data_IF_118983079627
#
_entry.id   IF_118983079627
#
_cell.length_a   1.000
_cell.length_b   1.000
_cell.length_c   1.000
_cell.angle_alpha   90.00
_cell.angle_beta   90.00
_cell.angle_gamma   90.00
#
_symmetry.space_group_name_H-M   'P 1'
#
loop_
_entity.id
_entity.type
_entity.pdbx_description
1 polymer ?
#
# COMPACT_ATOMS: atom_id res chain seq x y z
N UNK A 1 -8.32 10.27 11.32
CA UNK A 1 -7.48 9.75 11.49
C UNK A 1 -7.06 8.44 12.53
N UNK A 2 -7.14 7.26 12.16
CA UNK A 2 -6.91 6.28 13.34
C UNK A 2 -6.11 6.72 14.50
N UNK A 3 -5.06 7.24 14.43
CA UNK A 3 -4.75 7.53 15.83
C UNK A 3 -5.38 7.68 16.79
N UNK A 4 -6.58 9.05 16.68
CA UNK A 4 -7.37 9.58 17.52
C UNK A 4 -8.60 8.93 17.89
N UNK A 5 -8.70 7.38 17.00
CA UNK A 5 -10.41 6.92 17.58
C UNK A 5 -10.14 6.28 18.68
N UNK A 6 -8.88 6.03 19.33
CA UNK A 6 -8.94 5.32 20.89
C UNK A 6 -9.51 6.24 21.54
N UNK A 7 -9.71 7.98 21.36
CA UNK A 7 -10.09 8.45 22.56
C UNK A 7 -11.16 9.42 21.55
N UNK A 8 -12.16 9.59 20.86
CA UNK A 8 -12.89 9.85 20.11
C UNK A 8 -14.48 9.38 20.61
N UNK A 9 -14.60 8.93 21.64
CA UNK A 9 -15.55 8.58 22.15
C UNK A 9 -16.37 7.49 21.44
N UNK A 10 -18.16 6.70 21.45
CA UNK A 10 -18.35 5.45 20.97
C UNK A 10 -17.78 5.38 19.68
N UNK A 11 -17.87 6.50 18.47
CA UNK A 11 -17.97 6.60 17.00
C UNK A 11 -16.58 5.47 16.52
N UNK A 12 -15.11 6.54 17.24
CA UNK A 12 -13.97 5.97 16.97
C UNK A 12 -13.65 4.44 17.57
N UNK A 13 -14.36 4.00 19.26
CA UNK A 13 -13.79 2.72 19.42
C UNK A 13 -14.76 1.47 18.84
N UNK A 14 -15.89 1.84 18.07
CA UNK A 14 -16.46 1.45 17.19
C UNK A 14 -15.77 0.45 15.81
N UNK A 15 -15.64 1.65 15.47
CA UNK A 15 -14.63 2.15 14.03
C UNK A 15 -13.33 1.11 13.92
N UNK A 16 -12.70 1.27 15.15
CA UNK A 16 -11.55 0.01 15.44
C UNK A 16 -11.56 -1.26 14.78
N UNK A 17 -13.13 -1.73 15.24
CA UNK A 17 -13.51 -2.91 15.60
C UNK A 17 -13.45 -3.39 13.83
N UNK A 18 -14.04 -2.26 13.18
CA UNK A 18 -13.80 -2.44 11.52
C UNK A 18 -12.48 -2.50 10.34
N UNK A 19 -11.64 -1.71 11.35
CA UNK A 19 -10.02 -2.04 10.73
C UNK A 19 -9.71 -2.75 10.87
N UNK A 20 -9.40 -3.84 12.23
CA UNK A 20 -9.51 -4.81 12.22
C UNK A 20 -8.98 -5.87 10.87
N UNK A 21 -7.49 -5.83 10.50
CA UNK A 21 -7.10 -6.70 9.71
C UNK A 21 -7.10 -6.35 8.21
N UNK A 22 -7.73 -4.98 7.93
CA UNK A 22 -7.76 -3.98 7.29
C UNK A 22 -6.22 -3.78 6.53
N UNK A 23 -5.44 -3.07 5.74
CA UNK A 23 -4.59 -2.89 4.90
C UNK A 23 -4.06 -1.64 6.25
N UNK A 24 -5.44 -0.65 6.58
CA UNK A 24 -5.01 0.12 7.11
C UNK A 24 -3.97 0.02 9.01
N UNK A 25 -4.97 -1.03 9.23
CA UNK A 25 -4.66 -1.97 10.04
C UNK A 25 -3.19 -2.48 10.32
N UNK A 26 -2.88 -3.00 9.01
CA UNK A 26 -1.58 -3.28 9.10
C UNK A 26 -0.54 -2.37 9.08
N UNK A 27 -0.39 -1.39 8.22
CA UNK A 27 0.46 0.18 8.44
C UNK A 27 0.26 0.58 9.41
N UNK A 28 -0.72 0.48 10.09
CA UNK A 28 -0.67 1.11 11.87
C UNK A 28 0.15 0.13 13.05
N UNK A 29 0.14 -0.72 12.78
CA UNK A 29 0.64 -2.10 13.19
C UNK A 29 2.04 -2.50 12.69
N UNK A 30 2.69 -1.80 11.72
CA UNK A 30 3.71 -1.76 11.40
C UNK A 30 5.09 -1.26 12.28
N UNK A 31 5.53 -1.88 12.34
CA UNK A 31 7.31 -2.19 13.04
C UNK A 31 8.19 -1.14 12.74
N UNK A 32 8.73 -0.43 12.96
CA UNK A 32 10.08 0.20 12.80
C UNK A 32 11.72 -1.17 12.71
N UNK A 33 12.76 -0.67 12.19
CA UNK A 33 13.58 -1.75 12.54
C UNK A 33 13.86 -1.56 14.50
N UNK A 34 13.98 -0.66 14.81
CA UNK A 34 13.78 -1.49 16.47
C UNK A 34 12.25 -2.16 17.20
N UNK A 35 11.59 -2.29 16.39
CA UNK A 35 10.54 -3.16 16.48
C UNK A 35 9.67 -2.53 17.19
N UNK A 36 9.09 -0.80 17.57
CA UNK A 36 8.44 -0.17 17.56
C UNK A 36 6.99 0.46 16.56
N UNK A 37 6.38 0.41 17.08
CA UNK A 37 5.04 1.24 16.30
C UNK A 37 5.07 2.96 15.84
N UNK A 38 4.41 3.04 15.37
CA UNK A 38 4.58 4.63 15.14
C UNK A 38 3.82 5.46 16.52
N UNK A 39 2.69 4.81 16.73
CA UNK A 39 2.20 5.20 18.03
C UNK A 39 3.29 5.28 19.26
N UNK A 40 3.45 4.16 19.14
CA UNK A 40 5.10 4.12 20.20
C UNK A 40 5.96 4.65 20.44
N UNK A 41 6.70 5.38 18.99
CA UNK A 41 7.10 6.24 18.94
C UNK A 41 7.00 7.52 18.99
N UNK A 42 5.97 7.71 18.38
CA UNK A 42 4.70 8.96 18.81
C UNK A 42 5.10 9.76 20.09
N UNK A 43 4.58 8.36 21.44
CA UNK A 43 4.69 8.24 22.81
C UNK A 43 5.86 8.43 23.42
N UNK A 44 7.23 7.76 22.98
CA UNK A 44 8.59 7.36 22.94
C UNK A 44 9.12 9.06 22.76
N UNK A 45 8.78 9.42 22.22
CA UNK A 45 9.41 10.85 21.72
C UNK A 45 8.08 12.15 22.42
N UNK A 46 7.75 11.69 22.32
CA UNK A 46 6.94 13.06 23.60
C UNK A 46 7.41 12.86 24.97
N UNK A 47 7.85 11.62 25.09
CA UNK A 47 8.38 11.79 26.87
C UNK A 47 9.33 11.75 27.07
N UNK A 48 10.65 11.45 25.66
CA UNK A 48 11.64 11.69 26.05
C UNK A 48 12.41 13.18 25.72
N UNK A 49 11.77 13.99 25.07
CA UNK A 49 12.24 15.08 23.90
C UNK A 49 11.09 16.07 23.64
N UNK A 50 9.93 15.87 23.84
CA UNK A 50 8.82 17.01 23.70
C UNK A 50 8.73 17.74 25.10
N UNK A 51 8.34 16.84 25.77
CA UNK A 51 8.33 17.36 27.58
C UNK A 51 9.34 17.92 28.06
N UNK A 52 10.37 17.49 27.60
CA UNK A 52 11.54 18.49 28.30
C UNK A 52 11.86 19.76 27.67
N UNK A 53 11.63 19.40 26.30
CA UNK A 53 11.26 21.16 25.42
C UNK A 53 10.54 22.01 26.00
N UNK A 54 9.47 21.56 26.25
CA UNK A 54 7.81 22.08 26.79
C UNK A 54 8.21 23.02 27.99
N UNK A 55 9.03 21.90 28.75
CA UNK A 55 9.37 22.97 30.04
C UNK A 55 10.10 23.69 30.44
N UNK A 56 10.84 23.69 29.41
CA UNK A 56 12.09 24.63 28.82
C UNK A 56 11.36 26.16 28.45
N UNK A 57 10.43 25.82 27.55
CA UNK A 57 9.66 27.43 26.45
C UNK A 57 8.84 27.50 27.55
N UNK A 58 7.88 26.84 28.01
CA UNK A 58 6.27 27.46 28.55
C UNK A 58 6.52 27.77 29.90
N UNK A 59 7.71 27.14 30.74
CA UNK A 59 7.62 27.38 32.02
C UNK A 59 7.01 26.04 33.01
N UNK A 60 7.21 25.22 34.13
CA UNK A 60 6.90 24.45 34.74
C UNK A 60 5.40 24.34 34.95
N UNK A 61 5.15 25.13 34.92
CA UNK A 61 3.33 25.36 35.11
C UNK A 61 2.54 25.10 34.12
N UNK A 62 2.79 25.36 33.02
CA UNK A 62 1.98 24.56 31.99
C UNK A 62 2.25 23.56 31.47
N UNK A 63 3.53 22.76 31.94
CA UNK A 63 3.62 21.53 31.47
C UNK A 63 2.77 20.49 32.10
N UNK A 64 2.22 20.69 32.89
CA UNK A 64 1.16 19.86 33.90
C UNK A 64 -0.10 19.81 33.20
N UNK A 65 -0.14 20.57 32.13
CA UNK A 65 -1.28 20.76 31.51
C UNK A 65 -1.54 19.92 30.30
N UNK A 66 -0.57 20.00 28.96
CA UNK A 66 0.15 19.19 28.23
C UNK A 66 -0.33 17.98 28.27
N UNK A 67 -1.04 17.01 27.23
CA UNK A 67 -1.56 15.50 27.69
C UNK A 67 -0.58 14.96 26.12
N UNK A 68 -0.16 13.66 26.14
CA UNK A 68 0.10 12.68 25.29
C UNK A 68 -1.07 13.52 24.01
N UNK A 69 -2.17 13.32 24.40
CA UNK A 69 -3.19 13.47 23.14
C UNK A 69 -3.23 14.79 22.83
N UNK A 70 -3.06 15.69 23.10
CA UNK A 70 -2.31 17.27 22.82
C UNK A 70 -1.36 17.19 21.73
N UNK A 71 0.01 16.44 21.78
CA UNK A 71 0.69 15.73 21.48
C UNK A 71 0.47 15.32 20.01
N UNK A 72 -0.45 14.52 20.01
CA UNK A 72 -0.41 13.69 19.04
C UNK A 72 -1.61 14.22 18.47
N UNK A 73 -2.60 15.24 18.86
CA UNK A 73 -3.41 15.99 17.79
C UNK A 73 -2.15 17.42 17.28
N UNK A 74 -1.35 17.57 17.59
CA UNK A 74 -0.55 18.55 17.19
C UNK A 74 0.53 17.63 15.90
N UNK A 75 0.80 16.22 16.04
CA UNK A 75 1.81 15.81 15.67
C UNK A 75 0.81 15.88 13.80
N UNK A 76 -0.81 15.16 14.37
CA UNK A 76 -1.64 14.61 13.37
C UNK A 76 -1.59 15.96 12.49
N UNK A 77 -1.87 17.24 12.73
CA UNK A 77 -2.32 18.65 11.99
C UNK A 77 -0.61 18.29 11.03
N UNK A 78 0.16 18.47 11.78
CA UNK A 78 1.73 18.82 10.70
C UNK A 78 1.70 17.45 9.77
N UNK A 79 1.73 16.38 10.10
CA UNK A 79 1.79 15.31 8.86
C UNK A 79 0.19 15.23 8.10
N UNK A 80 -0.70 15.57 8.07
CA UNK A 80 -1.59 15.92 7.21
C UNK A 80 -2.04 17.09 6.07
N UNK A 81 -0.91 18.39 7.02
CA UNK A 81 -0.68 19.54 6.07
C UNK A 81 0.21 19.92 5.62
N UNK A 82 1.81 19.53 6.12
CA UNK A 82 3.28 19.38 5.87
C UNK A 82 2.94 19.09 4.48
N UNK A 83 4.57 19.90 3.72
CA UNK A 83 4.37 19.79 2.30
C UNK A 83 6.38 19.23 2.47
N UNK A 84 6.46 19.24 1.43
CA UNK A 84 8.07 18.48 1.24
C UNK A 84 8.39 19.97 0.18
N UNK A 85 9.31 20.77 0.83
CA UNK A 85 9.43 22.05 -0.15
C UNK A 85 10.77 21.41 -1.00
N UNK A 86 12.06 21.66 -0.37
CA UNK A 86 13.17 21.48 -0.58
C UNK A 86 14.04 20.68 -0.04
N UNK A 87 15.43 21.10 -0.55
CA UNK A 87 16.61 20.56 0.15
C UNK A 87 17.15 20.82 1.07
N UNK A 88 16.46 21.86 1.21
CA UNK A 88 17.08 22.87 2.99
C UNK A 88 16.24 23.20 3.98
N UNK A 89 15.16 23.25 3.42
CA UNK A 89 13.51 23.52 4.36
C UNK A 89 13.03 21.93 4.83
N UNK A 90 13.00 21.01 3.62
CA UNK A 90 12.64 20.00 4.09
C UNK A 90 10.96 19.87 3.90
N UNK A 91 10.30 19.09 5.29
CA UNK A 91 8.53 19.74 5.64
C UNK A 91 8.42 20.68 6.12
N UNK A 92 7.77 21.57 5.61
CA UNK A 92 7.61 23.02 6.05
C UNK A 92 5.70 22.81 6.06
N UNK A 93 4.69 23.36 7.01
CA UNK A 93 3.37 24.20 6.91
C UNK A 93 3.32 25.28 5.93
N UNK A 94 2.64 25.00 4.81
CA UNK A 94 2.28 25.90 3.91
C UNK A 94 1.40 26.71 3.73
N UNK A 95 0.92 27.65 4.40
CA UNK A 95 -0.57 28.64 4.98
C UNK A 95 -1.15 29.03 3.23
N UNK A 96 -2.34 28.54 3.22
CA UNK A 96 -3.06 28.60 2.01
C UNK A 96 -3.16 27.99 0.90
N UNK A 97 -2.06 27.01 1.09
CA UNK A 97 -1.50 26.05 0.12
C UNK A 97 -2.11 24.63 0.87
N UNK A 98 -2.17 24.40 2.08
CA UNK A 98 -2.85 23.34 3.02
C UNK A 98 -4.23 23.78 3.14
N UNK A 99 -5.03 24.96 2.77
CA UNK A 99 -6.33 24.79 2.60
C UNK A 99 -6.86 23.79 1.77
N UNK A 100 -6.32 23.40 0.14
CA UNK A 100 -6.98 22.78 -0.86
C UNK A 100 -6.59 21.49 -0.39
N UNK A 101 -8.30 21.15 -0.52
CA UNK A 101 -8.54 19.26 -0.37
C UNK A 101 -7.91 18.53 -1.64
N UNK A 102 -7.84 17.33 -1.00
CA UNK A 102 -7.08 16.15 -2.30
C UNK A 102 -8.23 15.66 -3.31
N UNK A 103 -7.93 15.57 -4.22
CA UNK A 103 -8.74 14.52 -5.21
C UNK A 103 -7.47 14.09 -6.24
N UNK A 104 -7.57 12.78 -6.98
CA UNK A 104 -6.78 12.06 -8.13
C UNK A 104 -6.75 13.24 -8.86
N UNK A 105 -8.33 13.65 -9.45
CA UNK A 105 -8.20 14.40 -10.72
C UNK A 105 -8.05 16.02 -10.26
N UNK A 106 -6.77 16.08 -9.72
CA UNK A 106 -6.65 17.57 -9.24
C UNK A 106 -6.82 18.90 -10.31
N UNK A 107 -6.83 20.14 -9.77
CA UNK A 107 -7.25 21.23 -10.32
C UNK A 107 -5.77 22.09 -10.33
N UNK A 108 -5.10 21.93 -9.09
CA UNK A 108 -4.40 22.75 -8.72
C UNK A 108 -3.00 21.57 -8.30
N UNK A 109 -1.12 22.49 -7.95
CA UNK A 109 -0.71 21.67 -7.37
C UNK A 109 0.59 22.79 -7.02
N UNK A 110 1.20 22.22 -5.61
CA UNK A 110 2.07 23.17 -4.93
C UNK A 110 3.41 22.40 -6.13
N UNK A 111 4.14 24.01 -6.17
CA UNK A 111 5.65 24.18 -7.02
C UNK A 111 6.40 24.94 -6.31
N UNK A 112 7.70 23.89 -6.29
CA UNK A 112 8.28 24.79 -5.42
C UNK A 112 9.88 24.19 -6.31
N UNK A 113 11.09 25.32 -5.84
CA UNK A 113 12.34 25.15 -6.32
C UNK A 113 13.16 24.21 -5.30
N UNK A 114 13.39 22.91 -6.30
CA UNK A 114 13.97 22.13 -5.07
C UNK A 114 15.85 22.11 -4.71
N UNK A 115 15.85 22.20 -6.05
CA UNK A 115 17.35 22.45 -5.99
C UNK A 115 17.93 23.73 -5.66
N UNK A 116 17.53 23.99 -4.26
CA UNK A 116 18.61 24.89 -3.54
C UNK A 116 19.65 24.16 -2.94
N UNK A 117 20.82 24.89 -2.43
CA UNK A 117 21.76 24.67 -1.22
C UNK A 117 21.23 23.98 -0.40
N UNK A 118 21.74 22.69 0.19
CA UNK A 118 21.35 22.04 1.59
C UNK A 118 21.80 22.77 2.96
N UNK A 119 22.59 23.55 2.66
CA UNK A 119 23.17 24.34 3.79
C UNK A 119 22.61 25.35 4.53
N UNK A 120 22.18 26.42 3.35
CA UNK A 120 21.78 28.01 3.06
C UNK A 120 20.46 28.17 2.64
N UNK A 121 19.55 27.26 1.88
CA UNK A 121 18.44 27.30 1.01
C UNK A 121 18.49 28.24 -0.52
N UNK A 122 19.84 28.56 -0.12
CA UNK A 122 20.29 29.54 -1.53
C UNK A 122 20.01 28.36 -2.81
N UNK A 123 18.53 29.59 -3.63
CA UNK A 123 18.70 29.23 -5.59
C UNK A 123 19.78 29.69 -6.24
N UNK A 124 20.72 30.42 -5.59
CA UNK A 124 21.96 31.14 -6.90
C UNK A 124 23.50 30.37 -6.01
N UNK A 125 24.15 30.12 -6.88
CA UNK A 125 25.51 29.95 -6.46
C UNK A 125 25.84 30.74 -4.62
N UNK A 126 26.30 29.84 -4.18
CA UNK A 126 26.33 30.50 -2.47
C UNK A 126 27.95 30.01 -2.29
N UNK A 127 28.15 30.65 -1.37
CA UNK A 127 29.85 29.98 -0.28
C UNK A 127 29.91 28.79 -0.64
N UNK A 128 28.98 27.68 -0.02
CA UNK A 128 28.86 26.20 -0.37
C UNK A 128 29.52 25.34 -1.80
N UNK A 129 29.41 26.35 -2.57
CA UNK A 129 29.72 25.91 -4.16
C UNK A 129 31.30 26.22 -4.36
N UNK A 130 31.89 26.40 -3.03
CA UNK A 130 33.30 26.76 -3.13
C UNK A 130 34.17 27.67 -4.15
N UNK A 131 33.36 29.32 -4.14
CA UNK A 131 33.76 30.33 -4.86
C UNK A 131 33.71 30.91 -3.71
N UNK A 132 35.42 32.05 -3.64
CA UNK A 132 35.60 33.24 -2.81
C UNK A 132 34.97 34.54 -4.05
N UNK A 133 34.00 35.09 -3.20
CA UNK A 133 32.94 35.91 -3.38
C UNK A 133 32.02 35.92 -4.28
N UNK A 134 30.65 36.10 -3.69
CA UNK A 134 29.60 36.45 -4.48
C UNK A 134 28.97 37.82 -4.02
N UNK A 135 28.01 38.35 -4.72
CA UNK A 135 27.38 39.83 -4.73
C UNK A 135 26.02 39.66 -3.65
N UNK A 136 26.36 40.91 -3.16
CA UNK A 136 24.85 41.40 -2.33
C UNK A 136 23.83 40.99 -2.99
N UNK A 137 22.93 40.21 -1.02
CA UNK A 137 21.60 40.35 -1.63
C UNK A 137 21.02 41.29 -1.87
N UNK A 138 19.96 40.27 -3.67
CA UNK A 138 18.89 40.56 -3.71
C UNK A 138 18.10 39.04 -3.24
N UNK A 139 17.24 39.19 -2.05
CA UNK A 139 16.39 38.42 -1.65
C UNK A 139 14.99 38.43 -2.81
N UNK A 140 15.26 37.38 -4.00
CA UNK A 140 14.47 36.89 -5.19
C UNK A 140 13.44 36.35 -3.72
N UNK A 141 12.10 36.80 -3.70
CA UNK A 141 11.12 36.50 -2.63
C UNK A 141 11.17 34.69 -3.50
N UNK A 142 11.87 33.95 -2.93
CA UNK A 142 11.89 32.60 -2.77
C UNK A 142 10.14 32.31 -2.16
N UNK A 143 9.39 31.99 -2.96
CA UNK A 143 7.77 31.77 -2.94
C UNK A 143 7.74 30.16 -3.60
N UNK A 144 6.86 29.75 -3.17
CA UNK A 144 5.71 28.31 -3.44
C UNK A 144 4.76 28.89 -3.99
N UNK A 145 4.65 28.52 -5.37
CA UNK A 145 3.64 28.40 -6.45
C UNK A 145 2.38 27.55 -6.58
N UNK A 146 1.30 27.73 -6.08
CA UNK A 146 0.31 27.07 -6.48
C UNK A 146 -0.18 27.20 -7.83
N UNK A 147 -0.07 26.19 -8.42
CA UNK A 147 -0.42 26.28 -10.11
C UNK A 147 -1.71 25.35 -10.22
N UNK A 148 -2.16 25.97 -11.54
CA UNK A 148 -3.52 25.34 -12.13
C UNK A 148 -2.98 24.70 -13.76
N UNK A 149 -3.25 23.02 -13.18
CA UNK A 149 -3.23 22.11 -13.98
C UNK A 149 -4.08 21.87 -15.49
N UNK A 150 -5.07 22.57 -14.94
CA UNK A 150 -6.42 22.74 -16.21
C UNK A 150 -7.63 23.80 -15.89
N UNK A 151 -7.92 24.10 -16.72
CA UNK A 151 -8.94 25.78 -16.73
C UNK A 151 -9.58 25.09 -15.11
N UNK A 152 -10.18 25.99 -14.15
CA UNK A 152 -11.11 26.19 -13.59
C UNK A 152 -12.05 26.64 -13.82
N UNK A 153 -13.48 26.07 -13.39
CA UNK A 153 -14.75 26.98 -13.87
C UNK A 153 -15.03 27.76 -12.19
N UNK A 154 -15.94 28.71 -13.00
CA UNK A 154 -16.17 29.73 -11.51
C UNK A 154 -16.86 28.83 -10.32
N UNK A 155 -16.94 29.11 -9.30
CA UNK A 155 -17.63 29.08 -8.32
C UNK A 155 -17.44 27.07 -7.83
N UNK A 156 -16.39 26.63 -8.51
CA UNK A 156 -16.41 25.01 -7.80
C UNK A 156 -15.18 25.10 -7.12
N UNK A 157 -15.37 24.40 -6.04
CA UNK A 157 -14.07 23.99 -5.34
C UNK A 157 -12.89 23.55 -6.17
N UNK A 158 -11.48 24.12 -5.49
CA UNK A 158 -10.21 23.90 -5.67
C UNK A 158 -9.82 22.93 -5.18
N UNK A 159 -9.15 21.68 -6.03
CA UNK A 159 -8.32 20.52 -5.22
C UNK A 159 -7.14 20.33 -5.76
N UNK A 160 -6.24 20.02 -4.51
CA UNK A 160 -5.16 19.74 -4.62
C UNK A 160 -4.55 18.64 -5.06
N UNK A 161 -3.50 17.81 -4.73
CA UNK A 161 -2.95 16.08 -4.96
C UNK A 161 -2.35 15.98 -3.62
N UNK A 162 -2.34 15.25 -2.55
CA UNK A 162 -1.48 14.96 -1.55
C UNK A 162 -0.63 13.95 -1.95
N UNK A 163 -0.29 13.43 -3.36
CA UNK A 163 0.54 12.44 -3.88
C UNK A 163 -0.69 11.48 -4.89
N UNK A 164 0.14 11.21 -6.08
CA UNK A 164 -0.64 10.36 -6.98
C UNK A 164 -0.73 9.12 -6.53
N UNK A 165 -0.53 8.21 -5.44
CA UNK A 165 -0.34 7.15 -5.55
C UNK A 165 -1.14 6.50 -4.20
N UNK A 166 -1.49 7.19 -3.71
CA UNK A 166 -1.86 6.68 -1.98
C UNK A 166 -3.15 5.98 -2.10
N UNK A 167 -2.65 4.86 -1.49
CA UNK A 167 -4.09 3.89 -1.08
C UNK A 167 -5.27 4.72 -0.53
N UNK A 168 -6.23 4.32 0.03
CA UNK A 168 -7.35 4.76 1.16
C UNK A 168 -6.95 4.17 2.41
N UNK A 169 -6.12 3.31 2.64
CA UNK A 169 -5.51 3.22 3.62
C UNK A 169 -4.47 3.92 4.16
N UNK A 170 -3.86 4.34 3.09
CA UNK A 170 -2.74 5.34 3.75
C UNK A 170 -3.33 6.73 3.69
N UNK A 171 -4.83 7.32 3.09
CA UNK A 171 -4.99 8.40 3.24
C UNK A 171 -6.04 8.39 4.32
N UNK A 172 -6.48 7.85 4.94
CA UNK A 172 -7.25 7.34 6.58
C UNK A 172 -5.99 7.50 7.37
N UNK A 173 -4.88 6.90 7.21
CA UNK A 173 -3.60 7.08 8.31
C UNK A 173 -3.18 8.23 8.75
N UNK A 174 -3.38 9.16 7.03
CA UNK A 174 -2.27 10.34 7.27
C UNK A 174 -3.25 11.38 6.70
N UNK A 175 -4.30 11.75 6.90
CA UNK A 175 -5.22 12.72 6.41
C UNK A 175 -6.66 12.10 6.70
N UNK A 176 -6.90 11.03 7.12
CA UNK A 176 -8.33 10.90 8.10
C UNK A 176 -9.71 11.03 6.98
N UNK A 177 -9.30 10.66 6.13
CA UNK A 177 -10.68 10.53 4.88
C UNK A 177 -10.05 9.38 3.87
N UNK A 178 -11.05 8.85 3.44
CA UNK A 178 -11.01 8.33 2.13
C UNK A 178 -11.96 8.69 0.91
N UNK A 179 -10.98 7.88 -0.51
CA UNK A 179 -11.69 8.39 -1.46
C UNK A 179 -12.74 7.31 -1.80
N UNK A 180 -14.05 7.31 -2.63
CA UNK A 180 -15.02 6.46 -3.28
C UNK A 180 -13.94 6.05 -4.61
N UNK A 181 -13.72 4.70 -4.66
CA UNK A 181 -12.94 4.10 -6.06
C UNK A 181 -11.80 4.61 -5.90
N UNK A 182 -10.85 4.70 -5.21
CA UNK A 182 -9.56 5.18 -5.13
C UNK A 182 -9.00 3.73 -5.68
N UNK A 183 -8.25 4.05 -7.43
CA UNK A 183 -7.46 3.10 -7.97
C UNK A 183 -6.34 2.64 -7.38
N UNK A 184 -5.42 2.98 -6.69
CA UNK A 184 -4.51 3.05 -6.27
C UNK A 184 -4.99 2.15 -4.83
N UNK A 185 -5.90 1.64 -4.74
CA UNK A 185 -6.01 0.27 -3.40
C UNK A 185 -5.62 -0.98 -3.53
N UNK A 186 -5.21 -1.28 -2.57
CA UNK A 186 -4.18 -2.51 -2.50
C UNK A 186 -4.52 -3.08 -1.36
N UNK A 187 -4.09 -4.83 -1.56
CA UNK A 187 -4.06 -5.46 0.01
C UNK A 187 -2.68 -5.82 0.10
N UNK A 188 -1.80 -5.84 0.83
CA UNK A 188 -0.66 -6.73 0.68
C UNK A 188 -0.04 -7.73 1.88
N UNK A 189 0.82 -8.27 1.24
CA UNK A 189 1.71 -8.87 2.84
C UNK A 189 3.20 -8.78 2.68
N UNK A 190 3.70 -9.04 3.99
CA UNK A 190 5.46 -8.95 3.78
C UNK A 190 5.99 -10.11 2.96
N UNK A 191 7.10 -9.84 3.24
CA UNK A 191 8.25 -11.57 3.21
C UNK A 191 7.83 -12.71 4.05
N UNK A 192 7.59 -12.45 4.89
CA UNK A 192 7.48 -13.18 6.34
C UNK A 192 6.12 -13.79 6.53
N UNK A 193 5.03 -12.56 6.17
CA UNK A 193 3.56 -13.49 6.08
C UNK A 193 3.69 -14.70 4.69
N UNK A 194 4.13 -14.14 3.84
CA UNK A 194 4.20 -15.15 2.35
C UNK A 194 4.71 -16.28 2.90
N UNK A 195 6.16 -16.33 3.27
CA UNK A 195 6.74 -17.29 3.53
C UNK A 195 5.99 -18.07 5.17
N UNK A 196 5.67 -17.46 6.03
CA UNK A 196 4.76 -18.42 6.96
C UNK A 196 3.59 -19.08 5.91
N UNK A 197 2.66 -18.45 5.45
CA UNK A 197 1.75 -19.10 4.11
C UNK A 197 2.28 -19.87 3.51
N UNK A 198 3.29 -19.90 2.98
CA UNK A 198 4.11 -21.03 2.41
C UNK A 198 4.13 -22.04 2.60
N UNK A 199 5.02 -22.36 4.08
CA UNK A 199 5.11 -23.28 4.88
C UNK A 199 4.01 -23.79 5.61
N UNK A 200 3.14 -23.25 6.13
CA UNK A 200 2.00 -24.13 6.24
C UNK A 200 1.12 -24.63 5.24
N UNK A 201 1.08 -23.87 4.01
CA UNK A 201 -0.18 -24.81 2.88
C UNK A 201 0.20 -26.00 2.59
N UNK A 202 1.70 -25.64 2.33
CA UNK A 202 2.65 -26.56 1.34
C UNK A 202 3.53 -27.62 2.34
N UNK A 203 3.78 -27.45 3.67
CA UNK A 203 4.66 -28.04 4.18
C UNK A 203 6.64 -28.08 4.00
N UNK A 204 6.47 -26.92 3.39
CA UNK A 204 7.63 -26.87 2.77
C UNK A 204 8.74 -25.88 3.71
N UNK A 205 10.00 -25.71 3.15
CA UNK A 205 10.49 -24.51 3.80
C UNK A 205 10.99 -23.47 2.70
N UNK A 206 10.25 -22.59 3.14
CA UNK A 206 10.31 -21.32 1.85
C UNK A 206 12.15 -20.29 1.79
N UNK A 207 12.73 -20.58 2.78
CA UNK A 207 14.15 -20.06 2.56
C UNK A 207 14.38 -20.37 0.89
N UNK A 208 14.35 -20.97 0.05
CA UNK A 208 15.21 -20.91 -1.39
C UNK A 208 14.23 -19.69 -1.91
N UNK A 209 13.04 -19.78 -1.62
CA UNK A 209 12.29 -18.79 -2.21
C UNK A 209 12.72 -17.38 -1.86
N UNK A 210 13.03 -17.37 -0.69
CA UNK A 210 13.32 -15.95 -0.43
C UNK A 210 14.34 -15.25 -0.86
N UNK A 211 15.64 -16.14 -0.84
CA UNK A 211 16.92 -15.81 -1.34
C UNK A 211 16.88 -15.31 -2.88
N UNK A 212 16.06 -16.54 -3.33
CA UNK A 212 15.18 -15.92 -4.85
C UNK A 212 14.69 -14.89 -5.75
N UNK A 213 13.20 -14.86 -5.02
CA UNK A 213 12.68 -13.54 -4.64
C UNK A 213 13.08 -12.36 -5.50
N UNK A 214 14.03 -11.57 -4.92
CA UNK A 214 14.29 -10.17 -5.24
C UNK A 214 15.12 -10.29 -6.72
N UNK A 215 15.93 -11.10 -7.06
CA UNK A 215 16.50 -11.74 -7.97
C UNK A 215 15.50 -11.73 -9.45
N UNK A 216 14.12 -13.08 -9.27
CA UNK A 216 13.35 -13.00 -9.82
C UNK A 216 12.20 -12.03 -10.16
N UNK A 217 12.14 -10.84 -9.03
CA UNK A 217 11.57 -9.66 -9.57
C UNK A 217 11.89 -8.51 -10.35
N UNK A 218 13.59 -8.73 -10.50
CA UNK A 218 14.45 -7.92 -11.33
C UNK A 218 14.41 -7.96 -12.66
N UNK A 219 13.95 -9.33 -13.19
CA UNK A 219 13.83 -9.70 -14.51
C UNK A 219 12.62 -9.56 -15.33
N UNK A 220 13.09 -9.14 -16.69
CA UNK A 220 11.91 -8.68 -17.50
C UNK A 220 10.85 -9.72 -17.47
N UNK A 221 9.54 -9.63 -17.76
CA UNK A 221 8.70 -10.63 -17.73
C UNK A 221 7.49 -10.12 -18.60
N UNK A 222 8.10 -9.84 -20.08
CA UNK A 222 7.43 -9.05 -21.22
C UNK A 222 6.09 -10.07 -21.57
N UNK A 223 5.77 -11.03 -21.60
CA UNK A 223 4.87 -11.83 -21.17
C UNK A 223 3.55 -11.54 -20.58
N UNK A 224 3.96 -10.59 -19.13
CA UNK A 224 2.81 -10.38 -18.21
C UNK A 224 2.52 -9.17 -18.91
N UNK A 225 3.28 -8.75 -19.16
CA UNK A 225 3.09 -7.09 -19.95
C UNK A 225 1.88 -6.51 -21.06
N UNK A 226 2.05 -8.02 -21.99
CA UNK A 226 1.62 -8.15 -22.84
C UNK A 226 0.15 -8.75 -23.07
N UNK A 227 0.12 -9.97 -22.10
CA UNK A 227 -1.02 -10.76 -22.42
C UNK A 227 -1.90 -11.35 -21.06
N UNK A 228 -1.42 -10.46 -19.62
CA UNK A 228 -2.10 -11.45 -18.34
C UNK A 228 -2.92 -10.15 -18.06
N UNK A 229 -4.08 -10.88 -18.26
CA UNK A 229 -5.52 -10.23 -17.10
C UNK A 229 -5.29 -10.22 -15.89
N UNK A 230 -4.61 -10.96 -15.05
CA UNK A 230 -4.78 -11.59 -14.23
C UNK A 230 -3.34 -11.23 -13.17
N UNK A 231 -2.45 -10.47 -13.43
CA UNK A 231 -1.32 -10.38 -13.09
C UNK A 231 -0.59 -9.27 -13.92
N UNK A 232 -0.32 -8.23 -12.85
CA UNK A 232 -0.10 -7.30 -13.30
C UNK A 232 1.26 -6.64 -12.62
N UNK A 233 2.47 -5.94 -13.04
CA UNK A 233 3.97 -5.52 -13.08
C UNK A 233 3.62 -4.33 -11.92
N UNK A 234 4.18 -4.68 -10.93
CA UNK A 234 4.32 -3.85 -9.79
C UNK A 234 5.91 -2.97 -9.46
N UNK A 235 6.19 -1.85 -9.62
CA UNK A 235 7.19 -1.34 -9.98
C UNK A 235 7.85 -1.17 -8.71
N UNK A 236 6.77 -1.69 -7.49
CA UNK A 236 7.24 -1.20 -5.84
C UNK A 236 7.96 -3.00 -5.76
N UNK A 237 7.70 -3.82 -6.69
CA UNK A 237 7.84 -5.45 -6.10
C UNK A 237 7.28 -5.99 -5.06
N UNK A 238 5.91 -5.51 -4.75
CA UNK A 238 5.50 -5.55 -3.47
C UNK A 238 4.40 -7.12 -3.88
N UNK A 239 4.29 -7.83 -2.63
CA UNK A 239 3.70 -9.16 -2.61
C UNK A 239 2.11 -8.29 -2.16
N UNK A 240 1.04 -7.84 -3.05
CA UNK A 240 -0.35 -7.51 -3.06
C UNK A 240 -1.31 -8.04 -4.38
N UNK A 241 -2.56 -7.75 -4.05
CA UNK A 241 -3.35 -7.44 -5.66
C UNK A 241 -3.93 -6.39 -4.95
N UNK A 242 -4.04 -5.83 -6.19
CA UNK A 242 -4.73 -4.27 -6.52
C UNK A 242 -6.37 -3.95 -6.28
N UNK A 243 -7.00 -2.48 -6.39
CA UNK A 243 -8.44 -2.35 -6.82
C UNK A 243 -8.94 -3.09 -7.53
N UNK A 244 -8.15 -3.82 -8.74
CA UNK A 244 -8.93 -4.37 -9.89
C UNK A 244 -9.25 -6.05 -9.05
N UNK A 245 -8.59 -6.46 -8.23
CA UNK A 245 -8.41 -7.91 -8.20
C UNK A 245 -7.13 -8.69 -8.83
N UNK A 246 -6.63 -8.38 -9.61
CA UNK A 246 -5.24 -8.87 -10.11
C UNK A 246 -4.12 -8.65 -8.93
N UNK A 247 -3.43 -9.81 -9.34
CA UNK A 247 -2.18 -9.79 -8.50
C UNK A 247 -1.08 -9.40 -8.72
N UNK A 248 -0.14 -8.88 -7.90
CA UNK A 248 1.38 -8.12 -8.12
C UNK A 248 2.00 -9.47 -8.78
N UNK A 249 3.24 -8.87 -9.75
CA UNK A 249 4.03 -10.14 -10.13
C UNK A 249 4.91 -10.62 -9.32
N UNK A 250 4.83 -9.68 -8.11
CA UNK A 250 5.94 -10.35 -7.19
C UNK A 250 5.01 -11.58 -6.17
N UNK A 251 3.75 -11.53 -6.05
CA UNK A 251 3.19 -12.11 -5.41
C UNK A 251 3.04 -13.57 -6.12
N UNK A 252 2.69 -13.38 -7.65
CA UNK A 252 2.77 -14.61 -8.29
C UNK A 252 4.03 -15.13 -8.49
N UNK A 253 5.40 -14.69 -8.76
CA UNK A 253 6.49 -15.27 -8.27
C UNK A 253 6.86 -15.77 -7.88
N UNK A 254 6.59 -15.36 -6.22
CA UNK A 254 6.83 -16.00 -5.22
C UNK A 254 6.05 -16.98 -4.79
N UNK A 255 4.84 -17.57 -5.16
CA UNK A 255 3.71 -18.98 -5.14
C UNK A 255 4.19 -19.81 -6.57
N UNK A 256 4.16 -19.23 -7.11
CA UNK A 256 4.84 -20.37 -8.67
C UNK A 256 6.62 -20.77 -8.20
N UNK A 257 7.38 -19.92 -7.51
CA UNK A 257 8.82 -20.22 -7.76
C UNK A 257 8.52 -21.33 -6.26
N UNK A 258 7.86 -21.59 -4.85
CA UNK A 258 7.63 -21.98 -3.89
C UNK A 258 7.13 -23.51 -4.60
N UNK A 259 5.86 -23.28 -5.23
CA UNK A 259 5.47 -24.63 -6.07
C UNK A 259 6.43 -25.71 -7.23
N UNK A 260 7.50 -24.76 -7.04
CA UNK A 260 8.37 -25.02 -8.51
C UNK A 260 9.27 -26.13 -7.71
N UNK A 261 9.82 -25.34 -6.69
CA UNK A 261 11.08 -25.68 -5.65
C UNK A 261 10.05 -27.18 -5.14
N UNK A 262 8.61 -26.74 -4.28
CA UNK A 262 8.19 -28.08 -2.92
C UNK A 262 8.04 -29.32 -4.34
N UNK A 263 7.63 -29.02 -5.57
CA UNK A 263 8.07 -30.31 -6.47
C UNK A 263 8.66 -31.13 -6.52
N UNK A 264 10.07 -30.67 -6.98
CA UNK A 264 11.34 -30.59 -7.43
C UNK A 264 12.09 -31.25 -6.59
N UNK A 265 12.02 -30.81 -5.60
CA UNK A 265 12.77 -31.01 -4.37
C UNK A 265 14.22 -30.01 -3.96
N UNK A 266 13.73 -28.72 -4.70
CA UNK A 266 15.36 -27.90 -4.46
C UNK A 266 15.07 -27.52 -2.99
N UNK A 267 16.53 -27.39 -2.29
CA UNK A 267 16.33 -27.33 -1.05
C UNK A 267 17.50 -26.04 -0.82
N UNK A 268 18.40 -25.64 -2.20
CA UNK A 268 19.51 -24.76 -1.81
C UNK A 268 19.72 -23.63 -2.84
N UNK A 269 20.42 -22.83 -3.09
CA UNK A 269 20.39 -21.67 -3.89
C UNK A 269 20.35 -21.27 -4.56
N UNK A 270 22.09 -22.15 -4.94
CA UNK A 270 23.11 -21.77 -6.09
C UNK A 270 22.75 -21.97 -7.12
N UNK A 271 22.75 -23.73 -6.97
CA UNK A 271 22.11 -24.27 -8.54
C UNK A 271 20.58 -24.36 -8.75
N UNK A 272 19.85 -23.87 -7.99
CA UNK A 272 18.31 -24.15 -8.28
C UNK A 272 17.88 -22.74 -8.80
N UNK A 273 18.35 -21.49 -8.98
CA UNK A 273 18.31 -20.07 -10.06
C UNK A 273 17.31 -20.77 -11.31
N UNK A 274 18.38 -21.26 -12.57
CA UNK A 274 18.04 -21.87 -13.67
C UNK A 274 16.99 -22.84 -13.62
N UNK A 275 16.71 -23.10 -12.65
CA UNK A 275 15.98 -24.44 -12.80
C UNK A 275 14.36 -23.62 -12.13
N UNK A 276 14.56 -23.07 -11.04
CA UNK A 276 13.35 -22.44 -10.63
C UNK A 276 12.88 -21.26 -12.03
N UNK A 277 13.49 -20.89 -12.78
CA UNK A 277 13.22 -19.52 -13.64
C UNK A 277 12.63 -19.83 -15.22
N UNK A 278 13.41 -21.92 -15.00
CA UNK A 278 12.59 -22.40 -16.59
C UNK A 278 11.46 -22.90 -16.05
N UNK A 279 10.87 -23.36 -14.80
CA UNK A 279 9.97 -23.85 -14.46
C UNK A 279 8.80 -22.75 -14.36
N UNK A 280 9.32 -21.68 -13.69
CA UNK A 280 7.99 -20.05 -13.33
C UNK A 280 7.99 -19.87 -15.11
N UNK A 281 8.83 -19.48 -15.69
CA UNK A 281 8.28 -19.17 -17.31
C UNK A 281 7.41 -20.50 -17.72
N UNK A 282 7.44 -21.27 -17.79
CA UNK A 282 6.81 -22.74 -18.06
C UNK A 282 5.45 -22.55 -17.68
N UNK A 283 5.29 -22.01 -16.60
CA UNK A 283 4.11 -21.83 -15.56
C UNK A 283 3.28 -20.64 -16.65
N UNK A 284 4.09 -20.01 -16.48
CA UNK A 284 4.00 -18.19 -17.33
C UNK A 284 3.25 -18.47 -18.54
N UNK A 285 3.82 -19.70 -19.66
CA UNK A 285 3.62 -19.67 -20.57
C UNK A 285 2.23 -20.50 -20.58
N UNK A 286 2.31 -21.70 -19.61
CA UNK A 286 1.17 -22.29 -19.32
C UNK A 286 -0.57 -21.45 -18.94
N UNK A 287 0.19 -20.79 -18.06
CA UNK A 287 -0.92 -19.42 -17.87
C UNK A 287 -1.54 -18.48 -18.86
N UNK A 288 -0.42 -18.10 -19.54
CA UNK A 288 -1.20 -17.18 -20.61
C UNK A 288 -1.92 -18.18 -21.67
N UNK A 289 -1.24 -19.25 -22.25
CA UNK A 289 -2.50 -19.90 -23.00
C UNK A 289 -3.67 -20.28 -22.32
N UNK A 290 -3.70 -20.69 -21.42
CA UNK A 290 -5.13 -20.50 -20.64
C UNK A 290 -6.01 -19.44 -20.77
N UNK A 291 -5.21 -18.44 -20.52
CA UNK A 291 -6.37 -17.14 -20.44
C UNK A 291 -6.52 -16.85 -21.73
N UNK A 292 -5.81 -17.26 -22.78
CA UNK A 292 -6.17 -16.82 -23.93
C UNK A 292 -6.91 -17.92 -24.42
N UNK A 293 -7.54 -19.17 -24.21
CA UNK A 293 -8.31 -19.83 -24.33
C UNK A 293 -7.82 -20.92 -25.47
N UNK A 294 -6.69 -20.91 -25.44
CA UNK A 294 -5.68 -21.64 -26.63
C UNK A 294 -6.37 -23.10 -26.29
N UNK A 295 -6.62 -23.95 -27.46
CA UNK A 295 -6.17 -25.39 -27.46
C UNK A 295 -5.01 -26.03 -26.05
N UNK A 296 -5.49 -26.90 -25.93
CA UNK A 296 -4.82 -27.86 -24.65
C UNK A 296 -3.30 -28.31 -25.17
N UNK A 297 -3.88 -28.66 -26.55
CA UNK A 297 -2.91 -29.38 -27.38
C UNK A 297 -1.86 -28.46 -27.90
N UNK A 298 -2.16 -27.05 -27.89
CA UNK A 298 -1.14 -25.60 -28.35
C UNK A 298 0.01 -25.54 -26.70
N UNK A 299 -1.19 -25.66 -26.11
CA UNK A 299 -0.23 -25.51 -24.65
C UNK A 299 0.75 -26.24 -24.25
N UNK A 300 2.11 -25.76 -24.18
CA UNK A 300 2.91 -27.04 -23.78
C UNK A 300 3.45 -26.95 -22.05
N UNK A 301 3.02 -28.18 -22.56
CA UNK A 301 3.32 -28.97 -20.80
C UNK A 301 1.82 -29.07 -19.78
N UNK A 302 0.75 -28.90 -21.18
CA UNK A 302 -0.69 -28.11 -20.06
C UNK A 302 -0.80 -29.14 -19.57
N UNK A 303 -0.76 -30.68 -19.18
CA UNK A 303 -1.07 -31.34 -18.30
C UNK A 303 -0.51 -31.44 -16.59
N UNK A 304 1.12 -31.37 -16.83
CA UNK A 304 1.68 -30.96 -15.96
C UNK A 304 1.82 -29.56 -15.51
N UNK A 305 1.92 -29.04 -16.21
CA UNK A 305 1.80 -27.40 -15.44
C UNK A 305 0.69 -26.79 -15.41
N UNK A 306 -0.66 -27.55 -16.41
CA UNK A 306 -1.69 -27.08 -15.50
C UNK A 306 -2.72 -27.59 -14.15
N UNK A 307 -1.91 -28.70 -13.85
CA UNK A 307 -2.16 -29.12 -12.22
C UNK A 307 -1.58 -28.45 -11.62
N UNK A 308 -0.35 -27.91 -12.34
CA UNK A 308 0.40 -26.64 -11.04
C UNK A 308 -0.28 -25.24 -11.08
N UNK A 309 -0.92 -24.91 -12.01
CA UNK A 309 -1.69 -23.74 -12.25
C UNK A 309 -3.17 -23.66 -11.51
N UNK A 310 -3.49 -25.22 -11.35
CA UNK A 310 -4.87 -25.47 -10.45
C UNK A 310 -4.40 -24.89 -9.23
N UNK A 311 -2.92 -25.97 -8.61
CA UNK A 311 -2.50 -25.06 -7.31
C UNK A 311 -2.27 -24.15 -6.84
N UNK A 312 -1.64 -23.26 -7.85
CA UNK A 312 -1.04 -21.90 -7.61
C UNK A 312 -2.57 -20.98 -7.24
N UNK A 313 -3.60 -21.56 -8.09
CA UNK A 313 -5.20 -20.47 -8.04
C UNK A 313 -5.24 -20.76 -7.06
N UNK A 314 -5.50 -22.41 -6.22
CA UNK A 314 -5.74 -22.38 -4.85
C UNK A 314 -4.89 -21.94 -3.89
N UNK A 315 -3.80 -21.46 -3.92
CA UNK A 315 -2.85 -20.48 -3.01
C UNK A 315 -3.30 -19.52 -3.07
N UNK A 316 -3.37 -18.92 -3.55
CA UNK A 316 -4.10 -17.53 -4.26
C UNK A 316 -5.44 -17.41 -3.50
N UNK A 317 -6.36 -18.64 -3.76
CA UNK A 317 -7.65 -18.58 -3.69
C UNK A 317 -7.54 -18.57 -1.88
N UNK A 318 -6.85 -19.48 -1.40
CA UNK A 318 -6.69 -19.62 0.07
C UNK A 318 -5.81 -18.41 1.45
N UNK A 319 -4.97 -17.41 0.01
CA UNK A 319 -4.45 -16.41 0.79
C UNK A 319 -5.83 -15.21 0.60
N UNK A 320 -6.10 -15.00 -0.60
CA UNK A 320 -7.29 -14.10 -0.29
C UNK A 320 -8.08 -14.11 0.66
N UNK A 321 -8.58 -15.34 0.94
CA UNK A 321 -9.65 -16.02 1.56
C UNK A 321 -9.16 -15.98 3.20
N UNK A 322 -7.96 -16.19 3.48
CA UNK A 322 -7.61 -16.33 5.00
C UNK A 322 -7.56 -14.70 5.15
N UNK A 323 -6.74 -13.96 4.22
CA UNK A 323 -7.13 -12.51 4.48
C UNK A 323 -8.42 -11.80 4.93
N UNK A 324 -9.06 -12.03 4.01
CA UNK A 324 -11.10 -11.50 3.99
C UNK A 324 -11.15 -12.06 5.14
N UNK A 325 -10.95 -13.43 5.42
CA UNK A 325 -11.64 -14.04 6.86
C UNK A 325 -10.93 -12.90 7.90
N UNK A 326 -9.73 -12.25 8.19
CA UNK A 326 -9.24 -11.47 9.14
C UNK A 326 -9.99 -10.02 9.21
N UNK A 327 -10.38 -9.60 8.41
CA UNK A 327 -11.22 -8.08 7.86
C UNK A 327 -12.54 -7.98 9.19
N UNK A 328 -12.27 -7.03 9.52
CA UNK A 328 -13.43 -6.92 10.61
C UNK A 328 -13.87 -7.55 11.64
N UNK A 329 -13.98 -7.00 12.80
CA UNK A 329 -14.43 -8.26 14.01
C UNK A 329 -15.56 -8.78 13.48
N UNK A 330 -15.53 -10.01 13.84
CA UNK A 330 -17.21 -10.88 13.92
C UNK A 330 -17.30 -11.25 12.24
N UNK A 331 -16.47 -10.86 11.44
CA UNK A 331 -16.08 -11.64 10.00
C UNK A 331 -17.29 -11.35 8.90
N UNK A 332 -17.73 -9.97 8.97
CA UNK A 332 -18.87 -9.66 8.45
C UNK A 332 -18.63 -10.06 6.99
N UNK A 333 -20.03 -10.51 6.29
CA UNK A 333 -20.25 -10.90 5.05
C UNK A 333 -20.28 -9.16 3.62
N UNK A 334 -19.45 -8.83 2.79
CA UNK A 334 -19.56 -7.67 2.04
C UNK A 334 -21.21 -7.14 2.12
N UNK A 335 -22.08 -8.10 1.86
CA UNK A 335 -23.54 -7.84 1.92
C UNK A 335 -23.82 -7.40 3.47
N UNK A 336 -23.70 -7.91 4.61
CA UNK A 336 -23.55 -6.96 5.97
C UNK A 336 -22.76 -5.92 5.92
N UNK A 337 -22.13 -5.54 5.62
CA UNK A 337 -21.02 -4.41 5.27
C UNK A 337 -21.70 -3.46 5.08
N UNK A 338 -22.36 -3.50 3.61
CA UNK A 338 -23.01 -2.77 2.56
C UNK A 338 -24.20 -2.31 3.21
N UNK A 339 -24.83 -3.16 3.92
CA UNK A 339 -26.23 -3.19 4.25
C UNK A 339 -26.16 -1.95 5.87
N UNK A 340 -24.66 -2.15 6.58
CA UNK A 340 -24.53 -1.31 7.73
C UNK A 340 -24.14 -0.20 7.15
N UNK A 341 -23.33 0.18 6.29
CA UNK A 341 -22.52 1.30 5.91
C UNK A 341 -24.07 2.42 5.03
N UNK A 342 -25.24 1.51 4.43
CA UNK A 342 -26.28 2.18 4.17
C UNK A 342 -27.29 2.55 5.25
N UNK A 343 -27.34 1.84 6.40
CA UNK A 343 -27.58 2.20 7.82
C UNK A 343 -27.01 3.70 8.49
N UNK A 344 -25.86 3.75 8.49
CA UNK A 344 -24.88 4.57 9.00
C UNK A 344 -25.32 6.04 8.68
N UNK A 345 -26.15 7.20 9.28
CA UNK A 345 -25.90 8.04 8.94
C UNK A 345 -24.74 9.53 8.94
N UNK A 346 -24.44 10.14 7.67
CA UNK A 346 -22.91 10.73 7.17
C UNK A 346 -22.17 11.35 8.37
N UNK A 347 -23.83 12.16 8.89
CA UNK A 347 -22.95 13.42 9.70
C UNK A 347 -23.09 12.77 11.63
N UNK A 348 -23.52 11.24 11.88
CA UNK A 348 -23.36 11.11 13.09
C UNK A 348 -22.47 9.75 13.22
N UNK A 349 -21.73 9.21 12.26
CA UNK A 349 -20.81 8.38 12.75
C UNK A 349 -19.40 8.24 11.78
N UNK A 350 -18.73 9.02 11.40
CA UNK A 350 -17.50 9.75 10.47
C UNK A 350 -17.08 8.69 10.82
N UNK A 351 -16.22 8.31 11.39
CA UNK A 351 -15.08 7.49 11.75
C UNK A 351 -15.60 5.76 11.40
N UNK A 352 -16.51 5.37 11.73
CA UNK A 352 -17.22 4.18 11.71
C UNK A 352 -17.93 4.18 9.97
N UNK A 353 -18.23 5.34 9.72
CA UNK A 353 -18.57 4.91 8.26
C UNK A 353 -17.50 4.50 7.24
N UNK A 354 -16.40 5.34 7.31
CA UNK A 354 -14.81 5.59 6.94
C UNK A 354 -14.25 3.84 6.80
N UNK A 355 -14.19 3.67 8.37
CA UNK A 355 -13.79 1.74 8.85
C UNK A 355 -14.49 0.90 8.06
N UNK A 356 -15.97 1.09 7.93
CA UNK A 356 -16.81 0.04 7.16
C UNK A 356 -16.62 0.36 5.80
N UNK A 357 -16.40 1.44 4.67
CA UNK A 357 -16.59 1.29 3.48
C UNK A 357 -15.15 0.97 3.00
N UNK A 358 -13.54 1.40 4.08
CA UNK A 358 -12.38 0.57 3.85
C UNK A 358 -12.50 -0.76 3.70
N UNK A 359 -13.06 -1.28 5.11
CA UNK A 359 -13.56 -3.03 4.75
C UNK A 359 -14.08 -3.54 4.25
N UNK A 360 -15.25 -2.98 3.51
CA UNK A 360 -16.07 -3.42 2.46
C UNK A 360 -15.21 -2.99 1.05
N UNK A 361 -14.87 -2.05 0.56
CA UNK A 361 -13.38 -2.04 -0.10
C UNK A 361 -12.65 -3.40 -0.28
N UNK A 362 -11.60 -3.99 0.51
CA UNK A 362 -10.90 -4.72 0.32
C UNK A 362 -11.39 -5.93 0.50
N UNK A 363 -12.21 -5.84 0.99
CA UNK A 363 -13.20 -6.94 1.29
C UNK A 363 -13.30 -7.54 -0.36
N UNK A 364 -14.33 -6.66 -1.51
CA UNK A 364 -14.64 -6.54 -2.94
C UNK A 364 -13.35 -6.64 -3.62
N UNK A 365 -12.27 -6.26 -3.01
CA UNK A 365 -11.35 -6.65 -4.10
C UNK A 365 -10.47 -7.77 -4.23
N UNK A 366 -10.88 -8.62 -2.12
CA UNK A 366 -10.31 -10.29 -2.30
C UNK A 366 -11.19 -11.40 -3.29
N UNK A 367 -12.45 -10.73 -3.01
CA UNK A 367 -13.67 -11.25 -4.03
C UNK A 367 -13.19 -11.32 -5.00
N UNK A 368 -13.28 -10.45 -5.72
CA UNK A 368 -12.94 -10.47 -7.21
C UNK A 368 -11.17 -11.12 -7.31
N UNK A 369 -10.37 -10.41 -6.62
CA UNK A 369 -9.37 -11.89 -7.27
C UNK A 369 -9.87 -13.57 -7.16
N UNK A 370 -10.36 -13.50 -5.81
CA UNK A 370 -10.50 -15.26 -5.85
C UNK A 370 -11.62 -15.61 -6.66
N UNK A 371 -12.78 -15.05 -7.30
CA UNK A 371 -13.67 -15.60 -7.88
C UNK A 371 -12.45 -15.54 -9.60
N UNK A 372 -11.52 -14.88 -10.22
CA UNK A 372 -10.65 -14.73 -11.36
C UNK A 372 -9.87 -16.23 -11.15
N UNK A 373 -9.70 -15.97 -10.31
CA UNK A 373 -8.19 -17.03 -9.80
C UNK A 373 -9.15 -18.77 -9.88
N UNK A 374 -10.24 -18.95 -9.44
CA UNK A 374 -11.22 -19.92 -9.55
C UNK A 374 -11.98 -20.03 -10.79
N UNK A 375 -11.97 -19.42 -11.68
CA UNK A 375 -12.82 -19.34 -13.00
C UNK A 375 -11.50 -20.18 -13.65
N UNK A 376 -10.04 -19.65 -13.74
CA UNK A 376 -8.94 -19.97 -14.66
C UNK A 376 -8.87 -21.60 -13.97
N UNK A 377 -9.29 -21.66 -12.79
CA UNK A 377 -8.68 -22.88 -12.47
C UNK A 377 -9.91 -24.27 -12.77
N UNK A 378 -11.12 -23.74 -13.03
CA UNK A 378 -11.69 -24.34 -14.04
C UNK A 378 -11.96 -24.62 -15.37
N UNK A 379 -11.43 -23.84 -15.45
CA UNK A 379 -10.90 -23.70 -16.92
C UNK A 379 -10.45 -25.53 -17.14
N UNK A 380 -9.24 -25.48 -16.46
CA UNK A 380 -8.45 -27.00 -16.50
C UNK A 380 -9.40 -28.16 -16.14
N UNK A 381 -10.21 -28.15 -15.57
CA UNK A 381 -10.62 -29.25 -15.25
C UNK A 381 -11.81 -29.67 -16.13
N UNK A 382 -12.54 -28.49 -16.86
CA UNK A 382 -13.27 -29.10 -17.72
C UNK A 382 -12.63 -29.50 -18.95
N UNK A 383 -11.36 -29.08 -19.18
CA UNK A 383 -10.68 -29.75 -20.75
C UNK A 383 -10.60 -31.65 -20.07
N UNK A 384 -10.09 -31.43 -18.83
CA UNK A 384 -9.75 -32.73 -18.27
C UNK A 384 -10.41 -33.76 -18.26
N UNK A 385 -11.75 -33.54 -18.02
CA UNK A 385 -13.19 -34.18 -18.33
C UNK A 385 -13.39 -34.71 -19.65
N UNK A 386 -13.28 -33.66 -20.34
CA UNK A 386 -13.69 -34.07 -21.72
C UNK A 386 -12.69 -34.96 -22.83
N UNK A 387 -11.72 -35.20 -22.34
CA UNK A 387 -10.36 -35.96 -23.03
C UNK A 387 -10.83 -37.61 -22.26
N UNK A 388 -11.28 -37.69 -21.48
CA UNK A 388 -11.67 -39.18 -20.53
C UNK A 388 -12.84 -39.76 -20.94
#
# INVERSE_FOLDING_TARGET
MPLFWLGSGADGASALDFLKGTEAWRLVNETDESGATLVEDIDAFFEAVARGVYSKVLGSSSVETLTRQDFALAYGLVSSRAFLIDAYHGLAMVPIADAFNHVQENHVHLQSDYEVCPECGSLRQCIHDGGEDLPSETWEDDCLEMISNRPIESGVEVFNTYGEMLSNAQLLLQYGFILDGNENDRVTWTCDEMAEFVHSSLHWDPAPVRQTTDWLQSLSWEILEESSELVYIDRKHAFCVNADGTVSHGLWLYLAAALVCSRTGIRGPTSAQEAILSGVEHLLRCQSGMEQHESPEHISGYTTNGSTIHQLSGLIFSLCRARSAGISRGEPTIRELGELLDSLPEDSAPSRRMAVSLALTEKSILETCMFTWQSLAETFVHVSDSDG
#
